data_IF_662077066321
#
_entry.id   IF_662077066321
#
_cell.length_a   1.000
_cell.length_b   1.000
_cell.length_c   1.000
_cell.angle_alpha   90.00
_cell.angle_beta   90.00
_cell.angle_gamma   90.00
#
_symmetry.space_group_name_H-M   'P 1'
#
loop_
_entity.id
_entity.type
_entity.pdbx_description
1 polymer ?
#
# COMPACT_ATOMS: atom_id res chain seq x y z
N UNK A 1 0.13 -11.82 0.62
CA UNK A 1 0.47 -10.59 0.26
C UNK A 1 1.15 -9.60 -0.77
N UNK A 2 0.58 -8.82 -1.45
CA UNK A 2 0.97 -8.47 -2.58
C UNK A 2 2.86 -7.66 -2.47
N UNK A 3 3.50 -7.99 -3.81
CA UNK A 3 4.21 -6.88 -3.76
C UNK A 3 4.26 -5.64 -3.96
N UNK A 4 5.30 -4.65 -3.25
CA UNK A 4 4.73 -2.88 -3.26
C UNK A 4 5.31 -2.78 -4.63
N UNK A 5 5.81 -3.55 -5.64
CA UNK A 5 6.46 -3.43 -6.83
C UNK A 5 5.93 -4.26 -7.35
N UNK A 6 4.81 -4.03 -8.71
CA UNK A 6 4.48 -5.30 -9.21
C UNK A 6 5.15 -4.82 -10.90
N UNK A 7 6.23 -6.00 -10.73
CA UNK A 7 6.53 -6.14 -12.90
C UNK A 7 5.69 -6.56 -13.39
N UNK A 8 4.73 -5.71 -14.17
CA UNK A 8 3.94 -6.53 -15.15
C UNK A 8 4.40 -7.10 -16.43
N UNK A 9 5.24 -8.49 -16.49
CA UNK A 9 5.72 -8.97 -17.83
C UNK A 9 4.28 -8.87 -18.39
N UNK A 10 4.02 -8.20 -19.36
CA UNK A 10 3.07 -8.73 -20.90
C UNK A 10 3.34 -10.16 -21.32
N UNK A 11 3.19 -11.03 -20.51
CA UNK A 11 2.91 -12.12 -21.01
C UNK A 11 3.56 -13.39 -20.72
N UNK A 12 3.20 -14.73 -20.34
CA UNK A 12 3.69 -15.46 -19.89
C UNK A 12 5.12 -15.95 -20.40
N UNK A 13 6.25 -16.57 -19.15
CA UNK A 13 7.23 -16.68 -19.45
C UNK A 13 7.57 -17.68 -19.49
N UNK A 14 7.92 -17.63 -21.27
CA UNK A 14 8.33 -18.14 -22.06
C UNK A 14 10.07 -18.34 -21.75
N UNK A 15 11.19 -18.99 -21.60
CA UNK A 15 12.19 -18.16 -21.05
C UNK A 15 12.48 -17.19 -21.91
N UNK A 16 12.80 -16.16 -21.33
CA UNK A 16 12.68 -14.78 -21.84
C UNK A 16 14.54 -14.99 -22.50
N UNK A 17 14.76 -15.29 -23.45
CA UNK A 17 16.43 -14.66 -24.15
C UNK A 17 16.15 -12.95 -23.79
N UNK A 18 17.11 -12.84 -22.93
CA UNK A 18 16.95 -11.12 -22.38
C UNK A 18 17.57 -10.82 -24.02
N UNK A 19 17.03 -10.22 -24.89
CA UNK A 19 17.30 -9.58 -25.90
C UNK A 19 17.23 -8.41 -25.15
N UNK A 20 18.23 -7.39 -24.72
CA UNK A 20 18.08 -5.84 -24.78
C UNK A 20 17.29 -5.25 -25.13
N UNK A 21 16.70 -4.18 -24.73
CA UNK A 21 15.32 -3.80 -25.27
C UNK A 21 16.53 -2.72 -26.37
N UNK A 22 15.91 -2.43 -27.72
CA UNK A 22 16.43 -1.44 -28.57
C UNK A 22 16.61 -0.04 -28.51
N UNK A 23 15.77 0.33 -27.36
CA UNK A 23 15.57 1.91 -26.97
C UNK A 23 15.34 1.54 -25.95
N UNK A 24 16.41 2.51 -25.07
CA UNK A 24 16.61 2.69 -23.47
C UNK A 24 15.08 3.44 -22.94
N UNK A 25 13.97 2.35 -22.35
CA UNK A 25 13.23 3.25 -21.60
C UNK A 25 13.64 4.23 -20.19
N UNK A 26 12.66 5.09 -20.35
CA UNK A 26 13.01 6.66 -19.10
C UNK A 26 12.63 5.72 -17.87
N UNK A 27 12.53 6.16 -17.21
CA UNK A 27 12.28 6.39 -15.81
C UNK A 27 11.29 7.88 -15.33
N UNK A 28 10.54 7.41 -15.57
CA UNK A 28 9.24 8.80 -14.94
C UNK A 28 8.44 8.77 -13.56
N UNK A 29 7.70 9.72 -13.19
CA UNK A 29 7.04 10.01 -12.40
C UNK A 29 5.72 10.49 -13.06
N UNK A 30 4.57 9.18 -12.76
CA UNK A 30 3.15 9.78 -13.40
C UNK A 30 2.16 10.62 -12.22
N UNK A 31 2.16 11.68 -12.32
CA UNK A 31 1.45 12.74 -10.92
C UNK A 31 0.13 12.76 -11.31
N UNK A 32 -0.66 12.21 -10.24
CA UNK A 32 -2.02 12.10 -10.22
C UNK A 32 -2.83 13.15 -9.09
N UNK A 33 -3.87 13.74 -9.41
CA UNK A 33 -5.30 13.91 -8.80
C UNK A 33 -5.03 13.16 -6.84
N UNK A 34 -4.70 13.68 -5.97
CA UNK A 34 -5.42 13.02 -5.14
C UNK A 34 -6.72 12.65 -4.89
N UNK A 35 -7.09 11.29 -3.99
CA UNK A 35 -8.86 11.27 -4.21
C UNK A 35 -9.45 12.07 -3.18
N UNK A 36 -10.82 12.12 -3.92
CA UNK A 36 -11.65 12.98 -3.24
C UNK A 36 -11.86 12.11 -1.63
N UNK A 37 -11.81 12.77 -0.78
CA UNK A 37 -12.31 12.78 0.35
C UNK A 37 -13.20 11.28 0.65
N UNK A 38 -13.16 10.45 1.54
CA UNK A 38 -13.92 9.21 1.80
C UNK A 38 -13.81 8.58 0.27
N UNK A 39 -13.16 9.02 -0.66
CA UNK A 39 -13.32 7.71 -1.93
C UNK A 39 -12.26 6.60 -1.50
N UNK A 40 -12.09 5.33 -2.40
CA UNK A 40 -11.18 4.06 -2.40
C UNK A 40 -9.58 5.01 -2.43
N UNK A 41 -9.31 4.58 -1.81
CA UNK A 41 -7.43 4.56 -1.89
C UNK A 41 -6.52 4.42 -3.05
N UNK A 42 -7.09 5.35 -4.23
CA UNK A 42 -6.70 4.64 -5.35
C UNK A 42 -6.38 6.15 -6.58
N UNK A 43 -5.54 5.92 -7.03
CA UNK A 43 -4.51 7.36 -7.46
C UNK A 43 -5.78 8.06 -8.59
N UNK A 44 -6.06 9.44 -8.26
CA UNK A 44 -7.19 10.28 -9.29
C UNK A 44 -6.56 10.38 -10.37
N UNK A 45 -7.26 11.20 -11.56
CA UNK A 45 -7.11 11.33 -12.51
C UNK A 45 -5.25 11.92 -12.84
N UNK A 46 -4.63 11.42 -13.89
CA UNK A 46 -3.46 12.00 -14.60
C UNK A 46 -3.16 13.10 -14.81
N UNK A 47 -2.78 13.91 -13.82
CA UNK A 47 -2.43 15.12 -14.49
C UNK A 47 -1.26 15.81 -14.98
N UNK A 48 -0.07 15.11 -14.69
CA UNK A 48 1.24 15.09 -15.60
C UNK A 48 2.01 14.31 -15.37
N UNK A 49 3.12 13.86 -16.28
CA UNK A 49 4.57 12.87 -16.28
C UNK A 49 5.40 13.57 -15.98
N UNK A 50 5.74 13.27 -14.91
CA UNK A 50 7.86 13.90 -14.92
C UNK A 50 8.73 13.13 -15.37
N UNK A 51 8.59 13.09 -16.93
CA UNK A 51 10.35 11.71 -17.27
C UNK A 51 11.71 12.53 -16.74
N UNK A 52 12.37 11.83 -16.63
CA UNK A 52 13.55 11.93 -15.97
C UNK A 52 15.07 11.70 -17.06
N UNK A 53 15.56 12.79 -17.77
CA UNK A 53 16.51 13.18 -18.29
C UNK A 53 17.33 12.03 -18.17
N UNK A 54 18.03 11.56 -16.79
CA UNK A 54 18.74 10.07 -16.68
C UNK A 54 18.13 9.27 -16.18
N UNK A 55 18.01 8.19 -16.36
CA UNK A 55 17.53 7.04 -15.61
C UNK A 55 18.47 6.89 -14.17
N UNK A 56 18.04 6.89 -12.82
CA UNK A 56 18.41 6.87 -11.60
C UNK A 56 19.71 5.28 -11.61
N UNK A 57 20.46 5.81 -11.06
CA UNK A 57 21.54 4.43 -11.22
C UNK A 57 21.07 3.85 -10.03
N UNK A 58 20.41 4.23 -8.70
CA UNK A 58 19.89 2.98 -8.04
C UNK A 58 18.70 3.05 -7.67
N UNK A 59 17.66 2.36 -6.98
CA UNK A 59 16.82 2.39 -6.49
C UNK A 59 16.39 1.74 -4.89
N UNK A 60 16.34 3.04 -3.84
CA UNK A 60 16.51 2.60 -2.53
C UNK A 60 15.10 1.99 -2.00
N UNK A 61 14.73 0.41 -1.56
CA UNK A 61 13.75 0.20 -1.22
C UNK A 61 13.42 0.59 0.48
N UNK A 62 12.69 0.85 1.30
CA UNK A 62 12.52 0.09 2.94
C UNK A 62 11.67 -0.08 3.25
N UNK A 63 11.53 -1.22 4.35
CA UNK A 63 10.09 -1.62 4.84
C UNK A 63 10.21 -1.69 6.42
N UNK A 64 10.09 -1.32 7.56
CA UNK A 64 9.70 -1.79 8.90
C UNK A 64 8.86 -2.16 9.49
N UNK A 65 9.36 -3.26 9.91
CA UNK A 65 7.95 -3.66 10.84
C UNK A 65 8.42 -3.32 12.28
N UNK A 66 7.39 -3.30 12.72
CA UNK A 66 7.02 -2.77 14.25
C UNK A 66 6.45 -3.59 15.32
N UNK A 67 7.78 -3.81 16.35
CA UNK A 67 7.81 -4.77 17.11
C UNK A 67 8.03 -4.08 18.56
N UNK A 68 6.94 -4.38 19.46
CA UNK A 68 6.97 -3.81 20.99
C UNK A 68 7.15 -5.46 22.12
N UNK A 69 7.67 -5.27 22.64
CA UNK A 69 8.45 -6.22 23.81
C UNK A 69 7.50 -5.29 24.95
N UNK A 70 6.48 -6.57 25.53
CA UNK A 70 6.19 -5.76 27.03
C UNK A 70 6.71 -6.07 27.96
N UNK A 71 7.47 -4.88 28.65
CA UNK A 71 7.96 -5.18 30.04
C UNK A 71 6.88 -6.06 31.00
N UNK A 72 6.84 -7.18 31.56
CA UNK A 72 6.49 -7.37 33.25
C UNK A 72 7.28 -6.88 34.16
N UNK A 73 7.07 -6.12 34.99
CA UNK A 73 8.13 -5.47 36.14
C UNK A 73 8.34 -7.32 36.49
N UNK A 74 9.75 -6.96 37.20
CA UNK A 74 10.02 -8.10 38.26
C UNK A 74 10.39 -9.32 37.09
N UNK A 75 10.53 -9.11 36.05
CA UNK A 75 11.11 -10.85 34.91
C UNK A 75 12.63 -10.21 34.59
N UNK A 76 13.04 -11.03 34.98
CA UNK A 76 14.74 -10.82 34.41
C UNK A 76 15.45 -11.64 33.17
N UNK A 77 14.07 -11.91 32.46
CA UNK A 77 14.27 -12.01 30.79
C UNK A 77 13.36 -10.89 30.25
N UNK A 78 13.36 -11.03 29.31
CA UNK A 78 12.56 -9.61 28.11
C UNK A 78 11.78 -10.26 27.87
N UNK A 79 10.34 -9.39 27.68
CA UNK A 79 9.03 -10.59 27.58
C UNK A 79 8.84 -10.44 25.81
N UNK A 80 8.28 -11.36 24.80
CA UNK A 80 8.02 -11.71 23.56
C UNK A 80 7.50 -11.03 23.27
N UNK A 81 8.45 -10.55 22.00
CA UNK A 81 8.20 -9.40 20.97
C UNK A 81 6.79 -9.63 20.78
N UNK A 82 5.49 -8.59 20.18
CA UNK A 82 4.75 -8.41 19.67
C UNK A 82 4.53 -7.35 18.38
N UNK A 83 4.29 -8.44 17.06
CA UNK A 83 4.01 -7.54 16.07
C UNK A 83 2.96 -6.54 16.01
N UNK A 84 3.09 -5.15 16.07
CA UNK A 84 2.46 -3.81 15.82
C UNK A 84 2.26 -3.44 14.58
N UNK A 85 1.98 -4.10 13.89
CA UNK A 85 2.25 -3.46 12.12
C UNK A 85 3.43 -3.63 11.29
N UNK A 86 3.48 -3.19 10.19
CA UNK A 86 4.48 -2.68 8.80
C UNK A 86 4.68 -1.31 8.91
N UNK A 87 5.43 -0.73 8.79
CA UNK A 87 5.36 0.97 8.04
C UNK A 87 5.11 0.58 6.92
N UNK A 88 4.40 1.91 5.93
CA UNK A 88 4.47 1.79 4.38
C UNK A 88 5.82 1.87 3.85
N UNK A 89 6.11 1.27 2.61
CA UNK A 89 7.19 1.12 2.47
C UNK A 89 8.26 2.45 1.81
N UNK A 90 9.05 2.34 1.77
CA UNK A 90 9.68 4.17 1.49
C UNK A 90 10.52 4.01 0.51
N UNK A 91 10.41 4.42 -0.76
CA UNK A 91 11.24 4.41 -1.97
C UNK A 91 12.44 5.58 -2.25
N UNK A 92 13.41 5.34 -2.06
CA UNK A 92 14.33 7.15 -2.21
C UNK A 92 14.91 6.37 -3.71
N UNK A 93 15.18 7.97 -4.29
CA UNK A 93 15.72 7.86 -5.58
C UNK A 93 16.45 8.81 -5.56
N UNK A 94 17.98 8.57 -6.71
CA UNK A 94 18.59 10.07 -7.06
C UNK A 94 18.47 10.31 -8.74
N UNK A 95 17.93 11.67 -8.92
CA UNK A 95 17.77 11.88 -10.00
C UNK A 95 18.53 13.09 -10.65
N UNK A 96 19.55 13.10 -11.69
CA UNK A 96 20.29 13.83 -11.81
C UNK A 96 19.74 14.64 -13.18
N UNK A 97 20.10 15.80 -13.43
CA UNK A 97 19.30 17.04 -14.38
C UNK A 97 20.61 17.53 -14.53
N UNK A 98 20.35 18.24 -16.02
CA UNK A 98 21.68 18.91 -16.94
C UNK A 98 20.82 19.30 -18.44
N UNK A 99 21.59 20.43 -18.07
CA UNK A 99 21.49 21.55 -19.31
C UNK A 99 22.24 22.31 -20.01
N UNK A 100 23.29 21.65 -19.63
CA UNK A 100 24.62 22.11 -20.08
C UNK A 100 24.79 22.63 -21.69
N UNK A 101 23.60 21.31 -22.37
CA UNK A 101 23.60 21.27 -23.40
C UNK A 101 23.28 23.06 -24.29
N UNK A 102 22.20 23.60 -23.51
CA UNK A 102 21.31 24.55 -24.03
C UNK A 102 21.60 25.84 -23.08
N UNK A 103 22.61 25.68 -22.00
CA UNK A 103 22.90 26.16 -21.02
C UNK A 103 21.52 27.50 -20.50
N UNK A 104 20.37 26.60 -20.35
CA UNK A 104 18.96 27.33 -19.94
C UNK A 104 18.55 27.04 -18.62
N UNK A 105 17.30 27.50 -18.31
CA UNK A 105 16.28 27.20 -17.11
C UNK A 105 15.62 25.59 -16.87
N UNK A 106 16.03 25.20 -17.73
CA UNK A 106 15.40 23.43 -17.99
C UNK A 106 15.38 22.89 -16.64
N UNK A 107 16.97 23.11 -15.72
CA UNK A 107 16.92 22.32 -14.22
C UNK A 107 16.02 22.80 -13.19
N UNK A 108 15.83 23.99 -13.49
CA UNK A 108 15.58 24.85 -12.37
C UNK A 108 13.91 24.46 -12.77
N UNK A 109 13.23 24.46 -13.95
CA UNK A 109 12.10 23.94 -14.02
C UNK A 109 11.50 22.82 -13.72
N UNK A 110 12.57 22.17 -13.87
CA UNK A 110 12.80 20.24 -13.51
C UNK A 110 12.49 19.84 -12.07
N UNK A 111 13.02 20.95 -11.44
CA UNK A 111 13.17 20.60 -9.68
C UNK A 111 12.22 21.21 -9.35
N UNK A 112 11.20 22.55 -9.64
CA UNK A 112 9.93 23.05 -9.20
C UNK A 112 9.20 22.34 -9.92
N UNK A 113 9.08 21.63 -10.66
CA UNK A 113 7.96 20.44 -10.93
C UNK A 113 7.96 19.29 -9.99
N UNK A 114 9.49 18.86 -9.41
CA UNK A 114 9.32 17.74 -8.37
C UNK A 114 8.88 18.37 -6.95
N UNK A 115 9.26 20.02 -6.40
CA UNK A 115 8.94 20.53 -5.31
C UNK A 115 7.24 20.58 -5.11
N UNK A 116 7.03 20.84 -6.69
CA UNK A 116 4.94 21.31 -6.51
C UNK A 116 4.74 19.74 -6.16
N UNK A 117 5.21 18.81 -6.34
CA UNK A 117 5.18 17.62 -5.90
C UNK A 117 4.67 17.20 -4.27
N UNK A 118 5.58 18.31 -3.42
CA UNK A 118 5.27 18.24 -1.97
C UNK A 118 4.00 20.00 -1.59
N UNK A 119 3.13 20.13 -2.46
CA UNK A 119 2.44 21.05 -2.22
C UNK A 119 1.19 20.98 -2.50
N UNK A 120 -0.03 21.32 -1.71
CA UNK A 120 -1.32 21.25 -2.28
C UNK A 120 -1.84 21.44 -3.50
N UNK A 121 -2.57 20.36 -3.96
CA UNK A 121 -3.18 20.94 -5.36
C UNK A 121 -4.08 21.97 -5.27
N UNK A 122 -4.42 22.92 -5.87
CA UNK A 122 -5.80 24.10 -6.34
C UNK A 122 -6.41 23.15 -5.98
N UNK A 123 -7.40 21.99 -7.01
CA UNK A 123 -8.52 21.60 -6.62
C UNK A 123 -8.55 20.76 -5.19
N UNK A 124 -7.69 20.56 -4.50
CA UNK A 124 -7.94 19.53 -3.18
C UNK A 124 -7.89 20.57 -2.20
N UNK A 125 -7.63 22.20 -2.65
CA UNK A 125 -7.87 23.24 -0.88
C UNK A 125 -8.88 23.56 -1.43
N UNK A 126 -10.14 23.21 -2.80
CA UNK A 126 -11.51 24.15 -3.16
C UNK A 126 -12.01 22.99 -1.73
N UNK A 127 -11.97 21.59 -1.84
CA UNK A 127 -12.98 20.65 -1.53
C UNK A 127 -12.54 20.08 0.17
N UNK A 128 -11.79 21.23 0.87
CA UNK A 128 -11.33 20.85 2.05
C UNK A 128 -10.07 20.88 2.50
N UNK A 129 -9.35 19.65 3.29
CA UNK A 129 -8.14 19.74 3.62
C UNK A 129 -7.17 19.30 2.26
N UNK A 130 -6.20 20.37 1.84
CA UNK A 130 -5.59 20.57 0.55
C UNK A 130 -4.12 19.42 1.04
N UNK A 131 -4.27 18.49 -0.14
CA UNK A 131 -3.33 17.61 -0.63
C UNK A 131 -2.85 17.50 -1.28
N UNK A 132 -0.97 17.20 -1.21
CA UNK A 132 -0.33 16.81 -2.40
C UNK A 132 -0.68 15.66 -3.18
N UNK A 133 -0.35 16.19 -4.82
CA UNK A 133 -0.40 15.18 -6.08
C UNK A 133 -0.22 13.66 -5.19
N UNK A 134 -0.29 12.87 -5.84
CA UNK A 134 -0.59 11.16 -5.75
C UNK A 134 1.26 10.97 -7.10
N UNK A 135 1.44 10.21 -6.52
CA UNK A 135 2.93 9.71 -7.84
C UNK A 135 3.30 8.42 -7.89
N UNK A 136 3.34 7.90 -8.98
CA UNK A 136 3.68 6.44 -9.38
C UNK A 136 5.05 6.68 -10.37
N UNK A 137 6.02 6.02 -9.13
CA UNK A 137 7.08 5.72 -10.04
C UNK A 137 7.07 4.75 -11.28
N UNK A 138 7.58 4.80 -12.49
CA UNK A 138 7.30 3.53 -13.35
C UNK A 138 8.87 3.74 -14.18
N UNK A 139 9.51 2.78 -14.98
CA UNK A 139 10.38 2.64 -15.21
C UNK A 139 10.16 1.07 -15.95
N UNK A 140 10.45 1.58 -17.13
CA UNK A 140 10.27 0.30 -18.44
C UNK A 140 8.57 -0.30 -18.16
N UNK A 141 8.82 -1.73 -17.82
CA UNK A 141 8.18 -2.96 -17.23
C UNK A 141 7.62 -2.20 -15.83
N UNK A 142 8.27 -2.02 -15.03
CA UNK A 142 8.32 -1.55 -13.73
C UNK A 142 7.37 -0.52 -12.94
N UNK A 143 6.42 -1.08 -12.57
CA UNK A 143 5.31 -0.04 -12.13
C UNK A 143 5.48 0.15 -10.55
N UNK A 144 5.87 0.97 -9.81
CA UNK A 144 6.00 1.19 -8.27
C UNK A 144 4.51 1.66 -8.13
N UNK A 145 4.36 1.53 -6.54
CA UNK A 145 3.25 1.78 -5.93
C UNK A 145 2.94 3.14 -5.51
N UNK A 146 1.51 3.60 -5.13
CA UNK A 146 1.10 5.05 -5.40
C UNK A 146 1.68 5.16 -3.52
N UNK A 147 2.21 6.61 -4.19
CA UNK A 147 2.84 6.87 -3.28
C UNK A 147 2.16 8.73 -3.22
N UNK A 148 3.14 9.49 -2.00
CA UNK A 148 3.22 10.81 -1.95
C UNK A 148 5.38 11.14 -1.63
N UNK A 149 5.28 12.05 -2.20
CA UNK A 149 6.61 12.71 -2.48
C UNK A 149 6.68 13.01 -0.76
N UNK A 150 7.66 12.88 0.20
CA UNK A 150 7.91 12.63 1.42
C UNK A 150 8.86 14.05 1.74
N UNK A 151 9.64 13.64 0.30
CA UNK A 151 11.04 15.17 0.30
C UNK A 151 11.68 15.39 -0.98
N UNK A 152 12.14 16.31 -1.30
CA UNK A 152 12.68 16.19 -2.37
C UNK A 152 13.79 17.37 -1.68
N UNK A 153 15.05 17.14 -2.17
CA UNK A 153 16.58 17.56 -2.01
C UNK A 153 17.01 17.57 -2.85
N UNK A 154 17.31 18.99 -3.84
CA UNK A 154 18.08 19.66 -5.00
C UNK A 154 19.40 20.32 -4.83
N UNK A 155 20.65 19.52 -5.04
CA UNK A 155 21.67 20.07 -5.34
C UNK A 155 22.55 21.13 -6.32
N UNK A 156 22.24 22.13 -6.85
CA UNK A 156 22.76 23.15 -8.12
C UNK A 156 24.32 22.51 -7.18
N UNK A 157 24.87 22.19 -8.89
CA UNK A 157 26.14 21.71 -9.14
C UNK A 157 26.74 22.73 -10.26
N UNK A 158 25.86 23.24 -10.91
CA UNK A 158 27.04 23.87 -12.16
C UNK A 158 26.35 24.99 -11.91
N UNK A 159 26.95 26.20 -12.58
CA UNK A 159 25.71 27.32 -12.80
C UNK A 159 26.78 28.07 -14.35
N UNK A 160 25.31 28.76 -14.74
CA UNK A 160 26.21 30.25 -16.04
C UNK A 160 27.01 31.18 -15.25
N UNK A 161 27.67 31.81 -16.11
CA UNK A 161 28.08 33.01 -15.48
C UNK A 161 27.23 34.44 -15.09
N UNK A 162 25.95 34.27 -15.68
CA UNK A 162 24.79 34.85 -14.77
C UNK A 162 24.20 34.21 -13.68
N UNK A 163 24.74 33.17 -12.91
CA UNK A 163 24.37 32.42 -11.99
C UNK A 163 23.01 31.83 -12.25
N UNK A 164 22.75 31.24 -13.35
CA UNK A 164 21.49 30.52 -13.44
C UNK A 164 21.78 28.56 -13.16
N UNK A 165 21.25 27.79 -12.67
CA UNK A 165 22.03 26.34 -12.81
C UNK A 165 21.45 25.88 -13.39
N UNK A 166 22.58 25.09 -14.35
CA UNK A 166 22.09 24.22 -15.14
C UNK A 166 22.41 22.46 -15.07
N UNK A 167 22.82 22.65 -13.98
CA UNK A 167 23.44 21.13 -13.30
C UNK A 167 22.83 20.54 -11.97
N UNK A 168 22.13 19.65 -11.50
CA UNK A 168 21.29 19.25 -10.43
C UNK A 168 21.87 17.80 -9.55
N UNK A 169 21.72 17.72 -8.76
CA UNK A 169 21.30 16.23 -8.10
C UNK A 169 20.19 16.51 -7.30
N UNK A 170 18.77 15.46 -7.58
CA UNK A 170 17.84 15.68 -6.80
C UNK A 170 17.50 14.47 -5.96
N UNK A 171 17.94 14.20 -4.69
CA UNK A 171 17.17 13.03 -3.85
C UNK A 171 15.74 13.35 -3.44
N UNK A 172 14.79 12.25 -4.43
CA UNK A 172 13.16 12.11 -4.13
C UNK A 172 13.05 10.82 -3.20
N UNK A 173 12.29 11.01 -2.15
CA UNK A 173 11.79 10.04 -1.22
C UNK A 173 10.02 10.19 -1.10
N UNK A 174 9.90 8.93 -1.60
CA UNK A 174 8.53 8.51 -1.83
C UNK A 174 8.10 7.58 -0.89
N UNK A 175 6.98 7.91 -0.26
CA UNK A 175 5.87 6.88 0.69
C UNK A 175 5.31 6.16 0.18
N UNK A 176 5.27 5.34 0.53
CA UNK A 176 3.78 4.40 -0.14
C UNK A 176 2.55 5.09 0.70
N UNK A 177 1.64 5.28 -0.46
CA UNK A 177 0.29 5.81 0.20
C UNK A 177 -0.62 4.11 0.73
N UNK A 178 -0.65 3.64 2.15
CA UNK A 178 -1.21 2.22 2.23
C UNK A 178 -2.26 2.41 1.47
N UNK A 179 -3.08 1.65 0.81
CA UNK A 179 -4.45 1.60 0.74
C UNK A 179 -4.76 1.10 1.84
N UNK A 180 -6.16 1.35 2.01
CA UNK A 180 -6.96 0.83 3.06
C UNK A 180 -7.48 -0.61 2.72
N UNK A 181 -6.27 -1.34 2.67
CA UNK A 181 -6.00 -2.98 3.13
C UNK A 181 -7.17 -2.66 4.89
N UNK A 182 -8.05 -3.07 4.86
CA UNK A 182 -9.01 -2.78 5.43
C UNK A 182 -8.48 -3.34 7.30
N UNK A 183 -8.09 -2.06 7.65
CA UNK A 183 -7.89 -2.05 8.49
C UNK A 183 -7.77 -2.95 9.60
N UNK A 184 -7.70 -4.32 9.94
CA UNK A 184 -7.76 -4.61 11.16
C UNK A 184 -7.81 -4.09 12.42
N UNK A 185 -8.41 -2.51 12.14
CA UNK A 185 -8.82 -2.44 13.64
C UNK A 185 -9.54 -2.85 14.47
N UNK A 186 -9.14 -3.91 15.56
CA UNK A 186 -9.61 -4.97 16.68
C UNK A 186 -10.98 -4.34 17.51
N UNK A 187 -11.29 -3.06 16.56
CA UNK A 187 -12.43 -2.45 17.27
C UNK A 187 -13.84 -1.97 16.70
N UNK A 188 -13.06 -2.22 14.95
CA UNK A 188 -14.24 -1.92 14.18
C UNK A 188 -14.61 -2.75 12.96
N UNK A 189 -15.41 -3.38 13.27
CA UNK A 189 -16.00 -4.72 12.19
C UNK A 189 -15.31 -5.36 11.71
N UNK A 190 -14.24 -5.70 12.27
CA UNK A 190 -13.39 -7.00 11.21
C UNK A 190 -13.97 -7.92 11.39
N UNK A 191 -14.01 -8.57 10.39
CA UNK A 191 -14.97 -9.95 10.38
C UNK A 191 -14.14 -10.59 11.02
N UNK A 192 -14.52 -11.22 12.29
CA UNK A 192 -13.94 -11.35 13.27
C UNK A 192 -13.54 -13.04 12.88
N UNK A 193 -12.22 -13.59 13.05
CA UNK A 193 -11.48 -14.73 12.21
C UNK A 193 -12.92 -15.55 12.31
N UNK A 194 -13.29 -16.25 10.98
CA UNK A 194 -14.49 -16.71 11.08
C UNK A 194 -13.87 -18.28 11.02
N UNK A 195 -13.44 -18.86 12.38
CA UNK A 195 -13.45 -20.52 12.24
C UNK A 195 -14.40 -20.93 10.84
N UNK A 196 -13.86 -22.14 10.46
CA UNK A 196 -14.83 -23.38 9.90
C UNK A 196 -14.63 -24.57 10.26
N UNK A 197 -15.72 -25.02 10.68
CA UNK A 197 -15.72 -26.37 11.44
C UNK A 197 -16.50 -27.89 10.06
N UNK A 198 -15.50 -28.34 10.04
CA UNK A 198 -16.50 -29.66 9.08
C UNK A 198 -17.37 -30.60 9.63
N UNK A 199 -18.59 -30.60 9.28
CA UNK A 199 -19.87 -31.58 9.99
C UNK A 199 -19.14 -32.82 10.18
N UNK A 200 -19.26 -33.50 11.24
CA UNK A 200 -18.75 -35.00 11.01
C UNK A 200 -19.82 -36.04 11.40
N UNK A 201 -20.11 -37.00 10.71
CA UNK A 201 -21.26 -37.83 11.19
C UNK A 201 -21.96 -37.89 12.96
N UNK A 202 -22.90 -37.68 13.18
CA UNK A 202 -23.61 -37.13 14.74
C UNK A 202 -23.48 -35.40 15.21
N UNK A 203 -22.63 -34.97 14.71
CA UNK A 203 -22.94 -33.11 14.39
C UNK A 203 -23.86 -32.99 14.15
N UNK A 204 -24.09 -31.94 14.88
CA UNK A 204 -25.59 -30.98 15.14
C UNK A 204 -24.80 -29.65 15.25
N UNK A 205 -25.92 -28.63 15.01
CA UNK A 205 -25.47 -27.05 15.31
C UNK A 205 -25.44 -27.32 16.46
N UNK A 206 -26.22 -27.38 17.16
CA UNK A 206 -26.43 -27.06 18.89
C UNK A 206 -24.72 -27.75 19.24
N UNK A 207 -23.96 -28.87 19.11
CA UNK A 207 -23.43 -29.53 19.32
C UNK A 207 -21.98 -28.46 18.95
N UNK A 208 -22.07 -28.31 17.98
CA UNK A 208 -20.97 -27.35 16.57
C UNK A 208 -21.24 -25.97 17.93
N UNK A 209 -22.38 -25.32 18.43
CA UNK A 209 -22.44 -24.26 19.13
C UNK A 209 -21.80 -24.67 20.41
N UNK A 210 -21.77 -25.37 20.95
CA UNK A 210 -21.33 -25.71 22.41
C UNK A 210 -20.38 -26.11 22.29
N UNK A 211 -19.34 -26.70 21.35
CA UNK A 211 -18.03 -26.61 21.13
C UNK A 211 -17.26 -25.23 20.94
N UNK A 212 -17.80 -24.32 19.79
CA UNK A 212 -17.12 -23.18 19.84
C UNK A 212 -17.57 -22.01 20.69
N UNK A 213 -18.63 -22.37 21.69
CA UNK A 213 -19.42 -21.06 22.18
C UNK A 213 -19.34 -21.10 23.78
N UNK A 214 -19.25 -22.78 24.06
CA UNK A 214 -19.81 -22.69 25.45
C UNK A 214 -21.18 -23.13 25.56
N UNK A 215 -22.15 -22.63 24.05
CA UNK A 215 -23.70 -22.63 24.67
C UNK A 215 -24.06 -22.81 23.32
N UNK A 216 -25.02 -24.05 23.66
CA UNK A 216 -25.86 -24.67 22.09
C UNK A 216 -27.32 -23.50 21.81
N UNK A 217 -27.06 -22.83 22.59
CA UNK A 217 -28.33 -21.80 22.14
C UNK A 217 -27.77 -21.15 20.77
N UNK A 218 -26.81 -20.57 20.87
CA UNK A 218 -26.41 -19.85 19.92
C UNK A 218 -26.30 -20.72 18.45
N UNK A 219 -26.87 -21.76 18.01
CA UNK A 219 -26.98 -22.58 17.12
C UNK A 219 -27.29 -21.99 16.02
N UNK A 220 -28.67 -20.92 16.21
CA UNK A 220 -29.06 -20.17 15.19
C UNK A 220 -27.96 -19.30 14.53
N UNK A 221 -26.84 -18.07 15.12
CA UNK A 221 -26.16 -17.67 14.67
C UNK A 221 -25.29 -18.58 13.38
N UNK A 222 -24.94 -19.67 14.01
CA UNK A 222 -24.00 -20.26 12.87
C UNK A 222 -25.17 -20.96 11.32
N UNK A 223 -26.49 -21.20 11.89
CA UNK A 223 -27.36 -21.32 10.88
C UNK A 223 -27.75 -19.97 9.99
N UNK A 224 -28.00 -18.78 10.43
CA UNK A 224 -27.73 -17.62 9.92
C UNK A 224 -26.42 -16.99 9.15
N UNK A 225 -25.62 -17.27 9.52
CA UNK A 225 -23.93 -16.85 8.88
C UNK A 225 -24.03 -18.04 7.62
N UNK A 226 -24.78 -19.13 7.28
CA UNK A 226 -24.48 -20.08 6.48
C UNK A 226 -25.85 -20.41 5.74
N UNK A 227 -26.34 -19.39 5.91
CA UNK A 227 -28.06 -19.40 5.28
C UNK A 227 -28.72 -20.85 5.32
N UNK A 228 -28.54 -21.66 6.46
CA UNK A 228 -29.29 -22.77 6.82
C UNK A 228 -30.55 -22.33 7.29
N UNK A 229 -31.40 -22.96 6.15
CA UNK A 229 -33.24 -23.00 6.61
C UNK A 229 -33.47 -24.24 7.52
N UNK A 230 -32.98 -25.31 7.21
CA UNK A 230 -33.20 -26.78 7.56
C UNK A 230 -32.17 -27.20 8.42
N UNK A 231 -31.68 -26.93 9.69
CA UNK A 231 -30.80 -27.65 10.55
C UNK A 231 -30.49 -29.07 10.27
N UNK A 232 -31.81 -29.49 9.92
CA UNK A 232 -31.93 -31.28 10.29
C UNK A 232 -31.02 -32.16 8.92
N UNK A 233 -31.57 -31.21 7.79
CA UNK A 233 -30.78 -31.55 6.37
C UNK A 233 -29.27 -31.33 5.98
N UNK A 234 -28.62 -31.13 7.55
CA UNK A 234 -27.14 -30.79 7.00
C UNK A 234 -26.80 -32.38 6.73
N UNK A 235 -25.48 -32.44 6.00
CA UNK A 235 -25.00 -33.78 5.54
C UNK A 235 -23.75 -34.00 5.85
N UNK A 236 -23.06 -34.94 7.07
CA UNK A 236 -20.91 -34.51 7.23
C UNK A 236 -20.35 -34.67 5.91
N UNK A 237 -19.53 -33.40 6.27
CA UNK A 237 -18.39 -33.00 5.37
C UNK A 237 -18.66 -31.98 4.65
N UNK A 238 -20.14 -31.03 5.34
CA UNK A 238 -20.47 -29.59 5.22
C UNK A 238 -19.50 -28.58 5.94
N UNK A 239 -19.00 -28.14 5.49
CA UNK A 239 -17.94 -26.80 5.83
C UNK A 239 -18.99 -25.34 6.24
N UNK A 240 -18.76 -25.52 7.40
CA UNK A 240 -19.43 -23.92 8.32
C UNK A 240 -18.59 -22.85 8.45
N UNK A 241 -19.44 -22.15 8.38
CA UNK A 241 -18.99 -20.77 8.95
C UNK A 241 -19.48 -20.59 10.08
N UNK A 242 -18.53 -20.63 11.24
CA UNK A 242 -18.42 -20.12 12.58
C UNK A 242 -17.96 -18.54 12.82
N UNK A 243 -19.25 -17.71 13.17
CA UNK A 243 -19.02 -16.42 13.62
C UNK A 243 -18.53 -16.27 14.88
N UNK A 244 -17.71 -15.13 15.19
CA UNK A 244 -16.84 -14.97 16.10
C UNK A 244 -18.56 -14.76 17.65
N UNK A 245 -17.82 -15.05 18.60
CA UNK A 245 -18.91 -14.48 19.44
C UNK A 245 -18.87 -12.72 20.14
N UNK A 246 -18.03 -12.55 19.34
CA UNK A 246 -18.49 -10.91 19.21
C UNK A 246 -19.84 -9.93 18.42
N UNK A 247 -19.50 -11.11 16.89
CA UNK A 247 -20.58 -10.82 16.26
C UNK A 247 -22.31 -10.98 16.90
N UNK A 248 -21.75 -11.91 17.51
CA UNK A 248 -23.43 -12.87 18.65
C UNK A 248 -23.94 -12.08 19.55
N UNK A 249 -22.97 -10.80 19.47
CA UNK A 249 -23.76 -10.28 21.11
C UNK A 249 -24.34 -8.95 20.67
N UNK A 250 -23.81 -7.93 19.24
CA UNK A 250 -23.95 -6.94 18.80
C UNK A 250 -25.01 -6.85 17.84
N UNK A 251 -25.61 -8.29 17.42
CA UNK A 251 -26.61 -8.95 16.53
C UNK A 251 -28.46 -8.57 17.68
N UNK A 252 -28.19 -8.13 18.64
CA UNK A 252 -29.47 -7.95 19.71
C UNK A 252 -29.72 -6.14 20.36
#
# INVERSE_FOLDING_TARGET
MASPITFTSAGSPKAASYAAPTNLQKALLSVHRPPKAGGAAKPGDLLHEITFQFNPKELSLSKNAKWERSRQPNVAKSGTPEFKGSDPVKLALEVFLDATEHMDDGVVKKVEQLFACCVPTEDSRQHGKGSPPWVIFKWGGMTGFPAFVASVAAKYTLFTPAGVPVRATCTVNLEEIAGEQGGQNPTSGALAARDSHVLVAGDTLQSVAYKVYGNPELWREIAEANDIDDPMRLRPGTRLLVPALEEVRDGR
#
